data_IF_402434956989
#
_entry.id   IF_402434956989
#
_cell.length_a   1.000
_cell.length_b   1.000
_cell.length_c   1.000
_cell.angle_alpha   90.00
_cell.angle_beta   90.00
_cell.angle_gamma   90.00
#
_symmetry.space_group_name_H-M   'P 1'
#
loop_
_entity.id
_entity.type
_entity.pdbx_description
1 polymer ?
#
# COMPACT_ATOMS: atom_id res chain seq x y z
N UNK A 1 23.34 -27.85 -6.06
CA UNK A 1 24.75 -26.48 -7.34
C UNK A 1 23.03 -25.98 -7.85
N UNK A 2 22.22 -25.31 -7.58
CA UNK A 2 22.78 -24.02 -7.11
C UNK A 2 23.20 -23.27 -8.35
N UNK A 3 22.31 -21.95 -8.41
CA UNK A 3 22.24 -20.74 -8.51
C UNK A 3 21.11 -20.33 -9.66
N UNK A 4 19.94 -19.42 -8.52
CA UNK A 4 19.41 -18.17 -8.48
C UNK A 4 19.21 -17.69 -9.85
N UNK A 5 17.92 -17.32 -10.28
CA UNK A 5 17.04 -16.67 -10.93
C UNK A 5 17.22 -15.07 -9.92
N UNK A 6 17.37 -14.38 -10.50
CA UNK A 6 17.23 -12.36 -10.18
C UNK A 6 16.49 -12.28 -10.68
N UNK A 7 15.13 -12.37 -9.86
CA UNK A 7 14.09 -11.39 -9.55
C UNK A 7 14.58 -9.80 -9.86
N UNK A 8 14.15 -9.42 -10.80
CA UNK A 8 14.12 -7.79 -10.75
C UNK A 8 13.03 -7.09 -10.93
N UNK A 9 12.85 -5.97 -9.97
CA UNK A 9 11.70 -5.18 -10.11
C UNK A 9 11.44 -4.42 -11.64
N UNK A 10 9.62 -4.83 -11.62
CA UNK A 10 9.56 -3.93 -12.70
C UNK A 10 9.73 -2.28 -13.44
N UNK A 11 10.84 -2.77 -13.65
CA UNK A 11 10.55 -1.08 -14.45
C UNK A 11 10.03 -1.37 -16.54
N UNK A 12 9.20 -0.62 -15.83
CA UNK A 12 8.42 -0.88 -17.82
C UNK A 12 9.04 -1.05 -18.82
N UNK A 13 8.53 -2.23 -19.37
CA UNK A 13 9.92 -2.45 -20.47
C UNK A 13 9.40 -1.80 -21.30
N UNK A 14 10.85 -1.44 -22.09
CA UNK A 14 10.81 -1.17 -23.62
C UNK A 14 9.83 -1.40 -24.90
N UNK A 15 8.84 -2.50 -24.72
CA UNK A 15 8.22 -2.83 -25.09
C UNK A 15 6.80 -1.80 -24.77
N UNK A 16 6.09 -1.40 -24.00
CA UNK A 16 5.40 -0.58 -23.68
C UNK A 16 5.53 0.78 -23.81
N UNK A 17 6.46 1.17 -24.34
CA UNK A 17 7.43 2.44 -24.31
C UNK A 17 7.43 2.48 -26.12
N UNK A 18 7.71 1.11 -26.86
CA UNK A 18 7.42 1.08 -28.40
C UNK A 18 6.02 1.05 -28.50
N UNK A 19 4.66 0.81 -27.99
CA UNK A 19 4.06 0.98 -27.95
C UNK A 19 2.90 1.99 -28.13
N UNK A 20 3.89 3.33 -27.37
CA UNK A 20 3.50 4.36 -27.39
C UNK A 20 3.79 5.37 -28.60
N UNK A 21 4.91 4.53 -29.07
CA UNK A 21 6.10 5.17 -30.13
C UNK A 21 5.65 4.96 -31.40
N UNK A 22 3.97 4.02 -31.55
CA UNK A 22 3.58 3.64 -32.86
C UNK A 22 1.80 4.40 -32.95
N UNK A 23 1.95 5.29 -32.15
CA UNK A 23 0.87 6.00 -32.87
C UNK A 23 1.14 7.33 -33.33
N UNK A 24 1.28 7.59 -34.90
CA UNK A 24 2.10 7.54 -35.79
C UNK A 24 1.73 9.25 -35.82
N UNK A 25 3.02 9.84 -35.07
CA UNK A 25 3.88 11.04 -35.40
C UNK A 25 4.64 10.93 -36.74
N UNK A 26 3.97 11.02 -37.74
CA UNK A 26 4.86 11.39 -39.45
C UNK A 26 5.53 12.61 -39.07
N UNK A 27 6.96 12.14 -39.58
CA UNK A 27 7.97 13.12 -40.06
C UNK A 27 8.10 14.54 -39.23
N UNK A 28 9.51 14.09 -38.36
CA UNK A 28 10.44 15.39 -38.04
C UNK A 28 11.52 14.46 -37.65
N UNK A 29 12.70 14.63 -38.11
CA UNK A 29 13.65 13.83 -38.15
C UNK A 29 14.71 14.80 -36.90
N UNK A 30 15.24 14.23 -36.00
CA UNK A 30 16.36 15.06 -35.11
C UNK A 30 17.04 13.64 -34.21
N UNK A 31 18.42 13.74 -34.73
CA UNK A 31 19.43 12.74 -33.91
C UNK A 31 19.82 13.58 -32.89
N UNK A 32 20.05 12.32 -31.41
CA UNK A 32 20.59 12.24 -30.94
C UNK A 32 21.00 13.53 -29.86
N UNK A 33 20.39 12.88 -28.57
CA UNK A 33 20.62 13.35 -27.55
C UNK A 33 21.08 12.82 -26.34
N UNK A 34 22.58 12.82 -26.28
CA UNK A 34 23.14 11.45 -25.23
C UNK A 34 24.12 12.17 -23.87
N UNK A 35 23.84 13.39 -23.81
CA UNK A 35 23.89 14.28 -22.40
C UNK A 35 22.77 15.05 -21.81
N UNK A 36 22.83 14.65 -20.71
CA UNK A 36 22.15 15.23 -19.46
C UNK A 36 22.44 16.15 -18.66
N UNK A 37 22.51 17.59 -18.63
CA UNK A 37 23.44 18.26 -18.17
C UNK A 37 22.43 18.77 -16.95
N UNK A 38 22.24 18.59 -15.51
CA UNK A 38 21.93 19.57 -14.88
C UNK A 38 21.62 20.76 -14.52
N UNK A 39 21.12 21.94 -14.78
CA UNK A 39 20.95 23.34 -14.62
C UNK A 39 20.88 23.95 -13.43
N UNK A 40 21.73 24.51 -12.49
CA UNK A 40 21.99 24.94 -11.38
C UNK A 40 21.52 26.31 -11.35
N UNK A 41 21.24 27.63 -12.13
CA UNK A 41 20.23 28.46 -12.03
C UNK A 41 19.43 29.03 -12.98
N UNK A 42 18.53 30.15 -12.66
CA UNK A 42 17.51 30.85 -13.64
C UNK A 42 18.21 31.06 -14.69
N UNK A 43 19.48 31.75 -14.73
CA UNK A 43 20.57 32.75 -15.97
C UNK A 43 20.62 31.60 -17.06
N UNK A 44 20.74 30.14 -16.76
CA UNK A 44 21.36 29.08 -17.45
C UNK A 44 19.86 28.58 -19.00
N UNK A 45 19.00 28.89 -18.36
CA UNK A 45 17.32 28.93 -18.86
C UNK A 45 17.07 29.01 -20.44
N UNK A 46 17.60 30.78 -20.18
CA UNK A 46 17.34 32.19 -21.44
C UNK A 46 17.85 31.42 -22.99
N UNK A 47 18.67 30.54 -22.65
CA UNK A 47 19.25 30.38 -24.25
C UNK A 47 18.85 28.99 -24.61
N UNK A 48 17.91 28.15 -24.41
CA UNK A 48 17.46 27.09 -25.23
C UNK A 48 15.66 27.44 -24.86
N UNK A 49 15.48 27.97 -26.41
CA UNK A 49 14.10 28.08 -27.14
C UNK A 49 13.88 26.83 -28.28
N UNK A 50 13.42 25.52 -27.74
CA UNK A 50 13.01 25.12 -28.41
C UNK A 50 11.18 24.75 -27.51
N UNK A 51 10.48 24.66 -28.60
CA UNK A 51 9.36 24.74 -28.56
C UNK A 51 8.21 23.47 -27.85
N UNK A 52 9.01 22.15 -27.56
CA UNK A 52 8.06 21.18 -27.37
C UNK A 52 8.44 20.65 -26.06
N UNK A 53 9.46 21.38 -25.24
CA UNK A 53 9.67 21.18 -23.49
C UNK A 53 8.18 21.20 -22.52
N UNK A 54 7.59 22.19 -23.06
CA UNK A 54 6.31 22.94 -22.09
C UNK A 54 5.68 21.84 -21.51
N UNK A 55 5.48 20.36 -21.92
CA UNK A 55 4.52 19.59 -21.37
C UNK A 55 4.69 18.81 -20.52
N UNK A 56 6.09 18.44 -20.18
CA UNK A 56 6.62 17.53 -19.24
C UNK A 56 6.92 18.37 -17.73
N UNK A 57 7.26 20.13 -18.30
CA UNK A 57 7.84 20.25 -16.43
C UNK A 57 6.88 21.41 -15.94
N UNK A 58 5.34 21.57 -16.09
CA UNK A 58 4.63 22.31 -15.84
C UNK A 58 3.89 21.72 -15.12
N UNK A 59 3.93 20.27 -14.45
CA UNK A 59 3.41 19.57 -13.30
C UNK A 59 4.29 19.80 -12.00
N UNK A 60 5.48 20.27 -12.18
CA UNK A 60 6.20 20.50 -10.82
C UNK A 60 6.34 21.44 -9.88
N UNK A 61 5.51 22.68 -10.50
CA UNK A 61 5.52 23.86 -9.98
C UNK A 61 3.93 24.50 -10.30
N UNK A 62 3.27 25.11 -9.06
CA UNK A 62 2.25 25.46 -9.23
C UNK A 62 0.90 25.18 -8.68
N UNK A 63 0.26 25.78 -7.87
CA UNK A 63 -0.97 25.58 -7.57
C UNK A 63 -2.22 25.05 -8.78
N UNK A 64 -2.62 24.19 -8.39
CA UNK A 64 -3.87 23.32 -9.54
C UNK A 64 -3.78 22.57 -10.55
N UNK A 65 -3.61 21.55 -10.72
CA UNK A 65 -3.40 20.40 -11.92
C UNK A 65 -4.93 20.82 -12.84
N UNK A 66 -5.94 21.63 -11.77
CA UNK A 66 -7.13 21.30 -13.31
C UNK A 66 -7.21 22.68 -13.95
N UNK A 67 -6.15 23.24 -14.01
CA UNK A 67 -5.99 24.90 -14.46
C UNK A 67 -5.17 23.74 -16.15
N UNK A 68 -4.10 23.09 -15.68
CA UNK A 68 -3.11 23.00 -16.84
C UNK A 68 -3.99 21.83 -17.97
N UNK A 69 -4.56 21.10 -17.11
CA UNK A 69 -5.83 19.91 -17.80
C UNK A 69 -6.69 20.74 -18.85
N UNK A 70 -7.24 21.86 -18.63
CA UNK A 70 -8.24 22.64 -18.80
C UNK A 70 -7.52 23.19 -20.66
N UNK A 71 -6.61 22.98 -20.77
CA UNK A 71 -5.69 23.92 -21.82
C UNK A 71 -5.03 22.50 -23.15
N UNK A 72 -5.32 21.71 -22.51
CA UNK A 72 -5.22 20.16 -23.47
C UNK A 72 -6.44 19.93 -24.11
N UNK A 73 -6.39 20.21 -25.65
CA UNK A 73 -7.19 19.98 -26.92
C UNK A 73 -7.64 18.51 -26.72
N UNK A 74 -6.80 17.56 -26.36
CA UNK A 74 -6.53 15.99 -27.00
C UNK A 74 -7.81 15.56 -25.79
N UNK A 75 -8.96 15.12 -25.80
CA UNK A 75 -9.40 14.21 -25.00
C UNK A 75 -9.37 12.77 -24.46
N UNK A 76 -8.45 12.43 -25.17
CA UNK A 76 -7.93 10.98 -25.07
C UNK A 76 -6.49 11.05 -23.78
N UNK A 77 -6.04 12.49 -23.94
CA UNK A 77 -4.83 12.28 -23.02
C UNK A 77 -5.25 12.93 -21.25
N UNK A 78 -6.46 13.91 -22.07
CA UNK A 78 -7.27 13.65 -20.51
C UNK A 78 -7.52 12.78 -19.80
N UNK A 79 -8.21 11.89 -20.70
CA UNK A 79 -8.26 10.27 -19.81
C UNK A 79 -7.76 9.84 -19.49
N UNK A 80 -6.18 10.08 -20.12
CA UNK A 80 -5.24 9.03 -19.67
C UNK A 80 -4.90 9.12 -18.25
N UNK A 81 -4.62 10.77 -18.00
CA UNK A 81 -4.28 11.26 -16.63
C UNK A 81 -5.23 11.32 -15.15
N UNK A 82 -6.34 11.25 -16.08
CA UNK A 82 -7.90 11.12 -15.48
C UNK A 82 -8.31 9.76 -14.77
N UNK A 83 -6.83 9.18 -14.71
CA UNK A 83 -7.40 7.62 -13.69
C UNK A 83 -7.48 7.69 -12.08
N UNK A 84 -8.44 8.49 -11.84
CA UNK A 84 -9.15 8.84 -10.80
C UNK A 84 -8.89 8.72 -9.67
N UNK A 85 -8.16 9.31 -8.59
CA UNK A 85 -8.55 8.99 -6.98
C UNK A 85 -9.53 9.02 -7.17
N UNK A 86 -10.27 8.39 -6.15
CA UNK A 86 -11.99 7.62 -5.99
C UNK A 86 -12.36 9.29 -5.15
N UNK A 87 -13.07 9.77 -5.59
CA UNK A 87 -13.54 11.06 -4.89
C UNK A 87 -14.48 10.56 -3.43
N UNK A 88 -14.47 11.35 -2.62
CA UNK A 88 -15.62 10.33 -1.32
C UNK A 88 -16.72 10.26 -1.78
N UNK A 89 -17.56 10.98 -2.83
CA UNK A 89 -18.72 11.02 -3.01
C UNK A 89 -18.83 9.77 -3.84
N UNK A 90 -17.71 9.14 -4.97
CA UNK A 90 -17.64 8.09 -5.03
C UNK A 90 -17.71 6.87 -4.56
N UNK A 91 -16.70 6.67 -3.51
CA UNK A 91 -16.51 5.87 -2.19
C UNK A 91 -17.54 5.45 -1.80
N UNK A 92 -18.82 6.05 -0.72
CA UNK A 92 -19.83 6.42 -0.98
C UNK A 92 -21.11 5.61 -1.96
N UNK A 93 -20.74 5.91 -2.76
CA UNK A 93 -21.73 5.26 -4.18
C UNK A 93 -20.51 3.52 -4.25
N UNK A 94 -19.82 3.49 -3.87
CA UNK A 94 -19.07 2.12 -3.67
C UNK A 94 -19.62 1.61 -2.40
N UNK A 95 -19.64 2.15 -1.76
CA UNK A 95 -20.26 1.34 -0.18
C UNK A 95 -22.04 0.91 -0.59
N UNK A 96 -22.19 1.51 -0.65
CA UNK A 96 -23.96 1.24 -1.26
C UNK A 96 -24.21 0.50 -1.99
N UNK A 97 -23.78 0.28 -2.66
CA UNK A 97 -23.50 -0.70 -4.48
C UNK A 97 -22.94 -2.03 -3.35
N UNK A 98 -22.15 -2.15 -2.76
CA UNK A 98 -21.82 -3.22 -2.18
C UNK A 98 -22.73 -3.68 -0.84
N UNK A 99 -23.01 -2.74 -0.27
CA UNK A 99 -24.13 -3.30 0.54
C UNK A 99 -25.46 -4.07 0.02
N UNK A 100 -25.91 -3.49 -1.59
CA UNK A 100 -26.84 -4.15 -1.92
C UNK A 100 -26.54 -5.13 -2.92
N UNK A 101 -25.53 -5.41 -3.07
CA UNK A 101 -25.22 -6.29 -4.52
C UNK A 101 -24.45 -7.52 -3.35
N UNK A 102 -23.86 -7.41 -2.58
CA UNK A 102 -22.66 -8.12 -1.89
C UNK A 102 -21.72 -7.90 -3.00
N UNK A 103 -21.37 -7.48 -3.75
CA UNK A 103 -20.35 -7.41 -4.79
C UNK A 103 -19.04 -7.03 -3.33
N UNK A 104 -17.11 -7.25 -3.96
CA UNK A 104 -16.18 -6.24 -4.09
C UNK A 104 -16.23 -5.09 -4.40
N UNK A 105 -15.33 -4.16 -3.62
CA UNK A 105 -15.34 -3.00 -4.13
C UNK A 105 -14.28 -2.67 -4.92
N UNK A 106 -13.98 -3.58 -6.41
CA UNK A 106 -13.32 -3.69 -7.42
C UNK A 106 -14.45 -4.34 -8.06
N UNK A 107 -14.87 -4.74 -7.99
CA UNK A 107 -16.48 -5.07 -8.91
C UNK A 107 -17.48 -3.68 -8.93
N UNK A 108 -17.67 -3.37 -7.60
CA UNK A 108 -18.52 -2.47 -7.22
C UNK A 108 -18.04 -1.36 -7.92
N UNK A 109 -16.28 -0.94 -7.90
CA UNK A 109 -16.31 0.59 -8.56
C UNK A 109 -15.94 0.07 -9.80
N UNK A 110 -16.01 -1.16 -10.75
CA UNK A 110 -16.43 -1.31 -12.08
C UNK A 110 -18.03 -0.97 -12.78
N UNK A 111 -18.62 -1.90 -12.11
CA UNK A 111 -20.32 -1.91 -12.68
C UNK A 111 -20.29 -0.04 -11.97
N UNK A 112 -20.12 0.72 -11.26
CA UNK A 112 -20.05 2.19 -10.84
C UNK A 112 -19.79 2.82 -12.60
N UNK A 113 -18.69 2.42 -12.59
CA UNK A 113 -17.69 3.19 -13.71
C UNK A 113 -18.16 2.80 -15.25
N UNK A 114 -18.73 0.97 -15.54
CA UNK A 114 -19.46 0.99 -16.40
C UNK A 114 -20.75 2.12 -16.45
N UNK A 115 -21.53 2.09 -15.53
CA UNK A 115 -22.84 2.78 -15.48
C UNK A 115 -23.01 4.11 -15.07
N UNK A 116 -22.03 4.92 -14.99
CA UNK A 116 -21.38 6.59 -15.29
C UNK A 116 -21.42 7.25 -13.80
N UNK A 117 -21.56 6.26 -13.06
CA UNK A 117 -21.76 6.32 -11.42
C UNK A 117 -23.13 6.42 -10.96
N UNK A 118 -24.30 5.85 -11.79
CA UNK A 118 -25.19 5.67 -11.51
C UNK A 118 -25.70 4.40 -10.70
N UNK A 119 -25.88 4.53 -9.28
CA UNK A 119 -26.26 3.32 -8.39
C UNK A 119 -27.33 2.30 -9.04
N UNK A 120 -28.66 2.83 -9.04
CA UNK A 120 -29.51 2.29 -9.41
C UNK A 120 -29.00 1.55 -10.59
N UNK A 121 -29.03 2.46 -11.98
CA UNK A 121 -28.55 1.63 -13.15
C UNK A 121 -27.67 0.43 -13.03
N UNK A 122 -26.45 0.47 -12.16
CA UNK A 122 -24.98 -0.01 -12.03
C UNK A 122 -25.68 -1.49 -11.10
N UNK A 123 -26.63 -1.42 -10.39
CA UNK A 123 -27.03 -2.42 -9.32
C UNK A 123 -27.85 -3.29 -10.27
N UNK A 124 -29.03 -2.79 -11.02
CA UNK A 124 -29.56 -3.56 -11.97
C UNK A 124 -28.98 -4.24 -12.99
N UNK A 125 -27.73 -3.40 -13.36
CA UNK A 125 -27.18 -4.06 -14.30
C UNK A 125 -26.30 -5.11 -14.01
N UNK A 126 -25.33 -5.10 -12.84
CA UNK A 126 -25.31 -6.59 -11.63
C UNK A 126 -26.20 -7.61 -11.58
N UNK A 127 -27.49 -7.42 -11.18
CA UNK A 127 -28.31 -8.46 -11.04
C UNK A 127 -28.86 -9.02 -12.93
N UNK A 128 -28.80 -8.49 -13.49
CA UNK A 128 -29.35 -8.63 -14.95
C UNK A 128 -28.12 -9.64 -15.32
N UNK A 129 -26.93 -9.55 -15.20
CA UNK A 129 -26.00 -10.06 -16.00
C UNK A 129 -25.20 -11.46 -14.65
N UNK A 130 -25.70 -11.12 -13.68
CA UNK A 130 -25.43 -12.17 -12.39
C UNK A 130 -24.38 -12.06 -12.15
N UNK A 131 -23.70 -10.52 -11.75
CA UNK A 131 -22.23 -9.98 -11.30
C UNK A 131 -21.22 -10.13 -12.47
N UNK A 132 -21.91 -10.79 -14.26
CA UNK A 132 -20.76 -10.94 -15.10
C UNK A 132 -20.41 -9.63 -15.83
N UNK A 133 -19.60 -9.00 -15.98
CA UNK A 133 -19.20 -7.55 -16.89
C UNK A 133 -18.90 -7.87 -18.18
N UNK A 134 -18.71 -7.03 -18.99
CA UNK A 134 -18.35 -7.17 -20.32
C UNK A 134 -17.43 -7.39 -20.76
N UNK A 135 -16.52 -7.86 -20.14
CA UNK A 135 -15.25 -9.29 -20.51
C UNK A 135 -15.57 -10.63 -20.42
N UNK A 136 -16.95 -10.75 -20.04
CA UNK A 136 -17.00 -12.07 -19.94
C UNK A 136 -17.18 -12.96 -18.72
N UNK A 137 -16.13 -12.28 -17.73
CA UNK A 137 -15.98 -12.70 -16.34
C UNK A 137 -17.24 -12.79 -15.28
N UNK A 138 -17.75 -14.07 -15.33
CA UNK A 138 -19.19 -14.22 -14.08
C UNK A 138 -18.33 -13.55 -12.87
N UNK A 139 -18.30 -12.79 -12.12
CA UNK A 139 -18.39 -12.81 -10.64
C UNK A 139 -19.23 -13.63 -10.12
N UNK A 140 -19.02 -14.64 -9.64
CA UNK A 140 -19.31 -15.54 -8.32
C UNK A 140 -19.02 -14.89 -7.02
N UNK A 141 -19.68 -14.34 -6.79
CA UNK A 141 -19.66 -13.72 -5.32
C UNK A 141 -19.05 -14.67 -3.87
N UNK A 142 -18.42 -14.65 -3.24
CA UNK A 142 -18.10 -15.26 -1.93
C UNK A 142 -19.89 -15.46 -1.23
N UNK A 143 -19.55 -16.85 -1.38
CA UNK A 143 -21.06 -17.50 -0.55
C UNK A 143 -20.87 -16.84 0.88
N UNK A 144 -21.98 -16.25 1.50
CA UNK A 144 -21.89 -15.62 2.73
C UNK A 144 -22.31 -16.62 3.82
N UNK A 145 -23.17 -17.84 3.17
CA UNK A 145 -23.12 -18.88 3.80
C UNK A 145 -21.86 -19.64 4.44
N UNK A 146 -21.69 -19.90 3.46
CA UNK A 146 -19.85 -20.58 3.51
C UNK A 146 -19.22 -19.83 4.51
N UNK A 147 -19.20 -18.38 3.88
CA UNK A 147 -17.70 -17.56 4.58
C UNK A 147 -19.10 -17.75 6.12
N UNK A 148 -19.71 -17.66 6.47
CA UNK A 148 -20.74 -17.88 7.88
C UNK A 148 -20.21 -18.99 8.50
N UNK A 149 -20.30 -20.61 8.13
CA UNK A 149 -20.12 -21.25 8.31
C UNK A 149 -18.55 -21.71 8.28
N UNK A 150 -17.45 -21.49 7.50
CA UNK A 150 -16.42 -21.92 7.99
C UNK A 150 -16.03 -19.54 9.36
N UNK A 151 -16.79 -19.22 9.53
CA UNK A 151 -16.43 -18.38 10.69
C UNK A 151 -16.62 -19.33 11.84
N UNK A 152 -17.95 -20.03 11.96
CA UNK A 152 -18.43 -20.54 12.82
C UNK A 152 -17.31 -21.86 13.37
N UNK A 153 -16.68 -22.09 12.16
CA UNK A 153 -16.14 -23.56 12.43
C UNK A 153 -14.66 -22.93 13.84
N UNK A 154 -14.00 -22.13 13.59
CA UNK A 154 -12.75 -21.20 14.21
C UNK A 154 -13.59 -20.45 15.49
N UNK A 155 -14.75 -19.55 15.30
CA UNK A 155 -14.77 -19.51 16.49
C UNK A 155 -14.94 -19.70 17.68
N UNK A 156 -14.88 -18.50 18.54
CA UNK A 156 -14.69 -19.35 20.21
C UNK A 156 -16.16 -19.51 20.63
N UNK A 157 -16.43 -20.53 21.25
CA UNK A 157 -17.63 -20.76 22.10
C UNK A 157 -18.41 -19.62 22.74
N UNK A 158 -17.61 -18.44 23.38
CA UNK A 158 -18.37 -17.81 24.33
C UNK A 158 -18.10 -16.48 23.56
N UNK A 159 -17.52 -16.02 22.65
CA UNK A 159 -17.58 -14.79 22.23
C UNK A 159 -17.85 -14.87 20.34
N UNK A 160 -18.70 -14.07 20.01
CA UNK A 160 -18.46 -14.06 18.73
C UNK A 160 -17.39 -13.25 17.72
N UNK A 161 -15.87 -14.17 18.06
CA UNK A 161 -14.98 -13.52 17.58
C UNK A 161 -14.14 -15.20 17.04
N UNK A 162 -13.19 -14.98 16.31
CA UNK A 162 -11.90 -15.80 16.27
C UNK A 162 -10.82 -15.47 17.21
N UNK A 163 -10.10 -16.21 18.26
CA UNK A 163 -9.55 -15.49 19.36
C UNK A 163 -8.06 -16.50 18.84
N UNK A 164 -7.62 -16.85 19.81
CA UNK A 164 -6.19 -17.61 20.17
C UNK A 164 -6.49 -18.75 19.26
N UNK A 165 -7.36 -20.04 19.78
CA UNK A 165 -7.30 -20.99 19.64
C UNK A 165 -7.47 -21.40 17.99
N UNK A 166 -8.67 -20.68 17.68
CA UNK A 166 -9.21 -20.35 16.32
C UNK A 166 -8.28 -19.56 15.67
N UNK A 167 -7.55 -18.99 15.61
CA UNK A 167 -6.45 -18.26 14.63
C UNK A 167 -5.34 -19.31 14.47
N UNK A 168 -4.87 -20.05 15.66
CA UNK A 168 -3.99 -20.82 15.31
C UNK A 168 -4.29 -22.45 14.20
N UNK A 169 -5.71 -22.81 14.33
CA UNK A 169 -6.80 -23.79 13.78
C UNK A 169 -6.76 -22.97 12.43
N UNK A 170 -7.21 -22.12 11.99
CA UNK A 170 -7.06 -21.05 11.02
C UNK A 170 -5.54 -21.20 10.19
N UNK A 171 -4.19 -20.72 10.94
CA UNK A 171 -2.95 -20.91 10.44
C UNK A 171 -3.22 -21.94 9.66
N UNK A 172 -3.37 -23.24 10.22
CA UNK A 172 -2.91 -24.37 10.42
C UNK A 172 -3.75 -24.86 8.59
N UNK A 173 -4.96 -24.57 9.21
CA UNK A 173 -6.00 -24.72 7.70
C UNK A 173 -5.53 -23.81 6.91
N UNK A 174 -5.08 -23.19 6.28
CA UNK A 174 -4.46 -22.05 5.38
C UNK A 174 -2.74 -22.42 5.16
N UNK A 175 -2.24 -23.08 5.92
CA UNK A 175 -1.04 -23.45 5.89
C UNK A 175 0.00 -22.23 5.81
N UNK A 176 0.13 -21.66 7.00
CA UNK A 176 0.91 -20.54 6.92
C UNK A 176 1.50 -20.34 8.08
N UNK A 177 2.61 -19.89 8.76
CA UNK A 177 3.40 -19.93 9.63
C UNK A 177 2.25 -18.75 10.67
N UNK A 178 1.72 -18.82 11.83
CA UNK A 178 1.23 -17.20 12.43
C UNK A 178 2.16 -16.07 12.56
N UNK A 179 3.80 -16.33 12.92
CA UNK A 179 5.07 -15.22 12.22
C UNK A 179 4.45 -14.67 11.11
N UNK A 180 4.58 -15.08 10.31
CA UNK A 180 4.74 -14.59 8.92
C UNK A 180 4.31 -13.50 8.82
N UNK A 181 5.09 -12.34 7.70
CA UNK A 181 4.41 -11.45 7.83
C UNK A 181 2.87 -11.14 6.83
N UNK A 182 2.69 -11.88 6.30
CA UNK A 182 1.39 -12.42 5.26
C UNK A 182 0.23 -12.80 6.40
N UNK A 183 0.25 -12.79 7.80
CA UNK A 183 -0.83 -13.24 8.81
C UNK A 183 -1.14 -11.93 9.41
N UNK A 184 -0.14 -10.48 9.15
CA UNK A 184 -0.70 -9.48 9.70
C UNK A 184 -1.31 -8.44 8.52
N UNK A 185 -0.70 -9.21 7.09
CA UNK A 185 -1.66 -8.41 5.87
C UNK A 185 -2.86 -9.06 5.97
N UNK A 186 -3.18 -10.13 6.68
CA UNK A 186 -4.27 -11.02 6.45
C UNK A 186 -5.35 -10.07 7.14
N UNK A 187 -4.40 -10.21 8.45
CA UNK A 187 -5.45 -9.39 9.82
C UNK A 187 -5.78 -8.04 9.17
N UNK A 188 -5.16 -7.16 8.14
CA UNK A 188 -5.62 -5.95 7.97
C UNK A 188 -6.46 -5.72 7.20
N UNK A 189 -6.66 -6.79 5.86
CA UNK A 189 -7.60 -7.19 5.29
C UNK A 189 -9.21 -7.46 5.83
N UNK A 190 -8.74 -8.55 6.65
CA UNK A 190 -10.05 -8.72 7.93
C UNK A 190 -10.21 -7.78 8.90
N UNK A 191 -9.37 -6.46 9.08
CA UNK A 191 -9.74 -5.22 10.17
C UNK A 191 -10.02 -5.81 11.03
N UNK A 192 -9.09 -7.08 11.07
CA UNK A 192 -8.71 -7.15 12.89
C UNK A 192 -8.22 -6.15 13.82
N UNK A 193 -9.00 -6.08 14.93
CA UNK A 193 -8.77 -4.84 15.94
C UNK A 193 -7.47 -4.99 16.33
N UNK A 194 -7.38 -6.29 17.05
CA UNK A 194 -5.99 -6.68 17.47
C UNK A 194 -5.60 -7.97 17.17
N UNK A 195 -4.24 -8.89 17.37
CA UNK A 195 -3.83 -10.22 17.49
C UNK A 195 -4.89 -10.98 17.92
N UNK A 196 -4.75 -11.76 16.89
CA UNK A 196 -5.66 -13.16 17.71
C UNK A 196 -7.55 -12.61 17.99
N UNK A 197 -7.94 -11.27 17.47
CA UNK A 197 -9.21 -11.20 17.20
C UNK A 197 -9.88 -11.18 16.13
N UNK A 198 -10.72 -11.84 15.57
CA UNK A 198 -11.33 -11.60 14.35
C UNK A 198 -12.49 -11.92 14.67
N UNK A 199 -13.27 -10.47 14.03
CA UNK A 199 -14.67 -10.25 14.74
C UNK A 199 -15.44 -10.25 13.26
N UNK A 200 -16.61 -11.23 13.22
CA UNK A 200 -17.62 -11.58 12.25
C UNK A 200 -17.61 -10.21 10.94
N UNK A 201 -17.61 -9.51 11.49
CA UNK A 201 -17.97 -8.34 10.46
C UNK A 201 -16.70 -8.40 9.33
N UNK A 202 -15.46 -8.41 10.19
CA UNK A 202 -14.02 -8.07 9.19
C UNK A 202 -14.19 -9.26 8.37
N UNK A 203 -14.63 -10.02 9.18
CA UNK A 203 -14.14 -11.80 8.45
C UNK A 203 -14.67 -11.71 7.30
N UNK A 204 -16.59 -11.58 6.90
CA UNK A 204 -17.34 -11.21 6.21
C UNK A 204 -16.80 -10.69 4.72
N UNK A 205 -16.83 -9.49 5.79
CA UNK A 205 -16.18 -8.18 4.51
C UNK A 205 -14.97 -8.36 3.94
N UNK A 206 -13.81 -8.58 4.87
CA UNK A 206 -12.59 -8.99 4.18
C UNK A 206 -12.59 -10.20 2.96
N UNK A 207 -13.45 -11.62 3.31
CA UNK A 207 -13.16 -12.26 2.61
C UNK A 207 -13.95 -12.46 1.44
N UNK A 208 -15.09 -11.52 1.36
CA UNK A 208 -15.80 -11.16 0.41
C UNK A 208 -14.88 -10.20 -0.65
N UNK A 209 -13.91 -8.93 0.10
CA UNK A 209 -13.63 -8.21 -0.45
C UNK A 209 -12.49 -9.31 -1.73
N UNK A 210 -11.72 -9.88 -0.99
CA UNK A 210 -10.99 -10.65 -1.73
C UNK A 210 -11.68 -12.22 -2.50
N UNK A 211 -12.60 -12.01 -2.58
CA UNK A 211 -13.64 -12.93 -3.22
C UNK A 211 -13.09 -14.67 -3.08
N UNK A 212 -12.76 -14.91 -1.66
CA UNK A 212 -12.39 -16.53 -1.00
C UNK A 212 -13.62 -16.85 -0.01
N UNK A 213 -14.03 -17.64 -0.18
CA UNK A 213 -15.43 -18.22 0.60
C UNK A 213 -15.35 -19.91 0.91
N UNK A 214 -13.78 -20.30 0.45
CA UNK A 214 -13.28 -21.79 0.88
C UNK A 214 -11.91 -21.75 1.37
N UNK A 215 -11.71 -22.71 2.20
CA UNK A 215 -10.03 -22.32 2.86
C UNK A 215 -9.07 -22.62 1.30
N UNK A 216 -9.55 -23.50 0.55
CA UNK A 216 -8.58 -23.67 -1.17
C UNK A 216 -8.17 -22.35 -1.68
N UNK A 217 -9.36 -21.45 -1.44
CA UNK A 217 -9.27 -19.98 -2.46
C UNK A 217 -8.70 -19.03 -1.20
N UNK A 218 -8.77 -19.32 -0.07
CA UNK A 218 -8.19 -18.32 0.78
C UNK A 218 -6.50 -18.98 0.86
N UNK A 219 -6.28 -19.70 0.73
CA UNK A 219 -4.69 -20.92 0.91
C UNK A 219 -3.88 -19.90 -1.11
N UNK A 220 -4.85 -19.83 -1.81
CA UNK A 220 -4.57 -19.10 -3.26
C UNK A 220 -4.14 -18.00 -3.58
N UNK A 221 -4.95 -17.43 -2.71
CA UNK A 221 -4.72 -15.98 -2.60
C UNK A 221 -3.25 -15.20 -1.51
N UNK A 222 -3.09 -15.82 -0.71
CA UNK A 222 -1.79 -15.79 0.04
C UNK A 222 -0.73 -15.05 -0.14
N UNK A 223 0.33 -15.95 -1.12
CA UNK A 223 0.90 -15.56 -1.78
C UNK A 223 0.78 -13.71 -2.85
N UNK A 224 -0.38 -13.93 -3.05
CA UNK A 224 -1.04 -12.04 -3.88
C UNK A 224 -0.60 -11.06 -2.28
N UNK A 225 -1.36 -11.84 -1.69
CA UNK A 225 -1.01 -10.89 -0.42
C UNK A 225 0.26 -10.13 0.06
N UNK A 226 1.46 -11.15 0.23
CA UNK A 226 2.79 -10.95 0.45
C UNK A 226 2.89 -9.49 -0.10
N UNK A 227 2.87 -9.85 -1.69
CA UNK A 227 3.40 -9.13 -2.84
C UNK A 227 2.66 -7.79 -2.96
N UNK A 228 1.56 -7.65 -2.23
CA UNK A 228 0.94 -6.06 -1.88
C UNK A 228 1.68 -5.21 -0.77
N UNK A 229 3.32 -5.60 -0.07
CA UNK A 229 3.54 -5.02 0.54
C UNK A 229 5.00 -4.35 -0.17
N UNK A 230 5.10 -4.77 -1.25
CA UNK A 230 6.19 -3.97 -2.30
C UNK A 230 5.44 -2.87 -2.59
N UNK A 231 4.33 -2.47 -2.59
CA UNK A 231 3.55 -1.16 -3.03
C UNK A 231 3.42 -0.12 -1.82
N UNK A 232 4.30 0.52 -2.38
CA UNK A 232 4.31 2.05 -0.36
C UNK A 232 3.08 2.45 -0.40
N UNK A 233 2.24 2.60 -0.77
CA UNK A 233 0.92 2.59 -0.05
C UNK A 233 0.25 1.95 0.68
N UNK A 234 0.33 0.63 -0.09
CA UNK A 234 -0.08 -0.51 1.34
C UNK A 234 0.92 -0.79 2.41
N UNK A 235 1.27 -0.50 1.91
CA UNK A 235 3.15 -0.71 2.94
C UNK A 235 2.78 -0.11 3.93
N UNK A 236 2.55 1.47 3.70
CA UNK A 236 2.95 2.26 4.55
C UNK A 236 1.22 1.97 5.39
N UNK A 237 -0.25 1.57 4.75
CA UNK A 237 -1.04 1.44 5.79
C UNK A 237 -1.13 0.56 6.32
N UNK A 238 -0.27 -0.89 6.25
CA UNK A 238 -0.15 -2.13 7.22
C UNK A 238 0.96 -1.37 8.10
N UNK A 239 1.94 -0.83 7.56
CA UNK A 239 2.66 -0.11 9.23
C UNK A 239 2.13 0.51 9.97
N UNK A 240 0.87 1.54 9.54
CA UNK A 240 0.43 2.22 10.80
C UNK A 240 -0.60 1.74 11.21
N UNK A 241 -1.02 0.23 10.74
CA UNK A 241 -2.38 -0.44 11.42
C UNK A 241 -1.63 -0.90 12.23
N UNK A 242 -0.30 -1.56 12.29
CA UNK A 242 0.29 -2.39 12.85
C UNK A 242 0.43 -1.96 14.57
N UNK A 243 0.65 -0.44 14.69
CA UNK A 243 0.85 0.04 16.08
C UNK A 243 -0.93 -0.32 16.73
N UNK A 244 -1.71 -0.32 16.29
CA UNK A 244 -2.73 -0.25 17.05
C UNK A 244 -3.34 -1.85 17.30
N UNK A 245 -3.01 -3.01 16.04
CA UNK A 245 -3.49 -4.16 16.22
C UNK A 245 -2.10 -5.22 17.25
N UNK A 246 -0.83 -4.55 17.34
CA UNK A 246 -0.28 -5.26 18.26
C UNK A 246 -0.33 -4.63 19.56
N UNK A 247 -0.60 -3.42 19.54
CA UNK A 247 -0.69 -2.96 21.55
C UNK A 247 -1.97 -3.17 22.15
N UNK A 248 -1.47 -4.05 23.37
CA UNK A 248 -2.66 -4.16 24.70
C UNK A 248 -3.73 -3.50 24.60
N UNK A 249 -4.42 -4.24 24.97
CA UNK A 249 -5.83 -3.46 25.20
C UNK A 249 -5.70 -2.21 26.53
N UNK A 250 -6.10 -1.10 26.45
CA UNK A 250 -6.17 0.22 27.57
C UNK A 250 -4.57 0.36 27.13
N UNK A 251 -3.86 0.32 26.95
CA UNK A 251 -2.79 1.07 26.52
C UNK A 251 -2.61 1.83 25.87
N UNK A 252 -1.93 3.11 25.82
CA UNK A 252 -1.56 4.58 24.57
C UNK A 252 -0.20 4.18 23.84
N UNK A 253 0.68 3.20 24.21
CA UNK A 253 1.57 3.11 24.08
C UNK A 253 2.06 1.62 23.44
N UNK A 254 3.16 0.88 22.62
CA UNK A 254 3.15 -0.23 22.51
C UNK A 254 4.43 -1.07 23.07
N UNK A 255 4.78 -1.98 23.63
CA UNK A 255 5.60 -2.55 24.83
C UNK A 255 7.01 -3.02 23.61
N UNK A 256 8.00 -2.44 24.47
CA UNK A 256 9.45 -2.35 23.52
C UNK A 256 9.85 -3.62 23.02
N UNK A 257 9.43 -4.53 23.47
CA UNK A 257 10.13 -5.80 22.71
C UNK A 257 8.67 -6.67 21.61
N UNK A 258 7.68 -6.41 21.68
CA UNK A 258 6.66 -5.92 20.82
C UNK A 258 6.61 -4.96 19.53
N UNK A 259 7.09 -3.67 19.73
CA UNK A 259 7.41 -2.68 18.90
C UNK A 259 8.48 -3.33 18.12
N UNK A 260 9.85 -4.13 18.73
CA UNK A 260 10.99 -4.78 17.94
C UNK A 260 10.58 -5.74 16.95
N UNK A 261 9.85 -6.62 17.65
CA UNK A 261 9.48 -7.94 16.51
C UNK A 261 8.68 -7.85 15.63
N UNK A 262 8.17 -6.56 15.74
CA UNK A 262 7.25 -5.94 14.59
C UNK A 262 7.97 -4.98 13.75
N UNK A 263 8.92 -4.12 14.19
CA UNK A 263 9.73 -3.85 13.09
C UNK A 263 10.86 -4.72 12.07
N UNK A 264 11.34 -5.83 13.17
CA UNK A 264 12.01 -6.87 12.44
C UNK A 264 11.64 -7.44 11.41
N UNK A 265 9.86 -7.45 11.38
CA UNK A 265 9.10 -8.24 10.67
C UNK A 265 8.48 -7.62 9.59
N UNK A 266 8.11 -5.84 9.37
CA UNK A 266 8.41 -5.38 8.71
C UNK A 266 9.34 -4.54 7.57
N UNK A 267 10.56 -4.44 8.21
CA UNK A 267 11.44 -3.36 8.24
C UNK A 267 12.95 -4.01 7.66
N UNK A 268 13.18 -4.88 7.57
CA UNK A 268 14.32 -6.07 7.55
C UNK A 268 14.73 -5.68 6.32
N UNK A 269 14.42 -5.38 5.19
CA UNK A 269 14.41 -5.39 4.09
C UNK A 269 14.32 -3.86 3.65
N UNK A 270 13.77 -2.70 4.49
CA UNK A 270 13.65 -1.49 3.59
C UNK A 270 14.58 -0.51 4.96
N UNK A 271 14.87 -0.86 6.17
CA UNK A 271 15.42 -0.07 6.94
C UNK A 271 17.46 -0.43 6.96
N UNK A 272 18.39 -0.03 6.23
CA UNK A 272 19.51 -0.68 6.49
C UNK A 272 20.29 -0.66 7.89
N UNK A 273 19.94 0.24 8.73
CA UNK A 273 20.30 0.64 10.11
C UNK A 273 19.10 -0.01 11.44
N UNK A 274 18.35 -0.86 10.93
CA UNK A 274 17.43 -1.83 11.54
C UNK A 274 18.00 -2.47 12.88
N UNK A 275 19.47 -2.97 12.24
CA UNK A 275 19.68 -3.91 13.70
C UNK A 275 20.68 -2.82 14.61
N UNK A 276 21.24 -1.99 14.04
CA UNK A 276 21.55 -0.33 14.75
C UNK A 276 20.54 0.40 15.67
N UNK A 277 19.18 0.09 15.05
CA UNK A 277 18.17 0.64 16.30
C UNK A 277 17.81 -0.16 17.25
N UNK A 278 17.60 -1.37 16.92
CA UNK A 278 16.70 -2.38 18.02
C UNK A 278 18.33 -2.62 18.69
N UNK A 279 18.92 -2.17 18.89
CA UNK A 279 20.31 -2.30 19.60
C UNK A 279 20.77 -0.66 20.24
N UNK A 280 20.32 0.08 20.13
CA UNK A 280 20.03 1.30 20.27
C UNK A 280 18.66 1.30 21.12
N UNK A 281 17.69 0.65 20.76
CA UNK A 281 16.18 0.71 21.84
C UNK A 281 16.75 -0.10 23.22
N UNK A 282 17.18 -1.18 23.09
CA UNK A 282 17.52 -2.06 23.73
C UNK A 282 18.61 -1.41 24.71
N UNK A 283 19.67 -0.85 24.57
CA UNK A 283 20.46 -0.38 25.64
C UNK A 283 20.09 1.45 25.97
N UNK A 284 20.22 2.45 25.36
CA UNK A 284 19.70 3.07 25.73
C UNK A 284 17.99 3.68 25.91
N UNK A 285 17.40 3.47 24.93
CA UNK A 285 16.00 3.44 25.55
C UNK A 285 14.78 2.84 26.55
N UNK A 286 14.81 1.25 26.52
CA UNK A 286 14.50 0.89 27.52
C UNK A 286 12.53 0.96 27.77
N UNK A 287 12.20 1.44 27.05
CA UNK A 287 10.55 2.21 27.42
C UNK A 287 9.72 2.01 26.25
N UNK A 288 8.78 1.86 26.40
CA UNK A 288 7.23 1.62 25.26
C UNK A 288 7.77 2.73 24.24
N UNK A 289 7.30 2.20 23.21
CA UNK A 289 6.99 3.14 22.32
C UNK A 289 5.20 3.96 21.64
N UNK A 290 5.52 5.30 21.57
CA UNK A 290 4.93 6.14 21.02
C UNK A 290 3.81 6.12 19.83
N UNK A 291 2.95 6.42 19.72
CA UNK A 291 2.14 5.98 18.17
C UNK A 291 2.88 6.89 16.96
N UNK A 292 2.87 8.23 17.67
CA UNK A 292 3.92 9.19 16.99
C UNK A 292 5.45 8.94 16.64
N UNK A 293 6.22 8.34 17.56
CA UNK A 293 7.69 7.75 17.24
C UNK A 293 6.81 6.58 16.37
N UNK A 294 6.44 5.32 16.36
CA UNK A 294 6.19 4.39 15.25
C UNK A 294 5.76 4.82 13.75
N UNK A 295 5.14 6.35 13.89
CA UNK A 295 4.96 6.29 12.58
C UNK A 295 5.90 7.64 11.89
N UNK A 296 6.54 8.19 13.19
CA UNK A 296 7.70 9.04 12.15
C UNK A 296 8.65 8.57 11.61
N UNK A 297 8.98 6.91 12.57
CA UNK A 297 10.22 6.46 12.06
C UNK A 297 9.90 5.95 10.20
N UNK A 298 8.88 5.44 10.06
CA UNK A 298 8.58 5.32 8.65
C UNK A 298 9.01 6.20 8.01
N UNK A 299 8.63 7.78 8.14
CA UNK A 299 9.16 8.71 7.60
C UNK A 299 10.60 9.14 7.35
N UNK A 300 11.19 8.80 8.51
CA UNK A 300 12.61 9.39 8.75
C UNK A 300 13.52 8.08 7.97
N UNK A 301 13.03 6.65 7.69
CA UNK A 301 13.85 5.69 6.47
C UNK A 301 13.46 5.84 5.54
N UNK A 302 12.64 6.59 4.88
CA UNK A 302 12.06 7.14 3.35
C UNK A 302 13.12 8.63 3.35
N UNK A 303 13.07 9.22 4.18
CA UNK A 303 14.28 10.63 3.95
C UNK A 303 15.58 10.46 4.27
N UNK A 304 15.82 10.02 5.37
CA UNK A 304 17.20 10.11 5.91
C UNK A 304 18.44 9.14 4.20
N UNK A 305 19.29 10.10 4.55
CA UNK A 305 20.27 9.10 4.02
C UNK A 305 21.12 8.38 4.45
N UNK A 306 22.47 7.43 3.80
CA UNK A 306 23.17 6.57 4.48
C UNK A 306 24.02 6.71 5.88
N UNK A 307 24.47 7.98 5.87
CA UNK A 307 25.45 8.46 7.34
C UNK A 307 24.66 9.65 7.99
N UNK A 308 23.13 10.35 8.06
CA UNK A 308 22.40 10.59 8.68
C UNK A 308 22.29 11.81 7.96
N UNK A 309 23.51 12.44 6.96
CA UNK A 309 23.69 13.87 7.30
C UNK A 309 22.68 14.89 6.99
N UNK A 310 21.89 14.49 6.56
CA UNK A 310 20.83 15.30 6.08
C UNK A 310 20.00 15.30 7.24
N UNK A 311 19.80 14.89 8.46
CA UNK A 311 19.17 15.10 9.70
C UNK A 311 19.73 16.23 10.22
N UNK A 312 17.98 17.13 10.82
CA UNK A 312 18.58 18.23 11.08
C UNK A 312 17.50 17.95 12.22
N UNK A 313 18.45 18.26 13.41
CA UNK A 313 17.84 18.49 14.68
C UNK A 313 17.14 18.99 15.44
N UNK A 314 16.73 20.63 14.58
CA UNK A 314 15.72 21.25 14.85
C UNK A 314 14.67 21.53 13.85
N UNK A 315 14.15 20.21 13.21
CA UNK A 315 13.05 19.70 13.03
C UNK A 315 12.51 18.66 13.99
N UNK A 316 10.94 18.71 14.03
CA UNK A 316 10.14 18.68 14.80
C UNK A 316 9.74 16.51 14.72
N UNK A 317 11.18 16.10 14.87
CA UNK A 317 11.38 14.46 15.25
C UNK A 317 10.67 14.24 16.42
N UNK A 318 10.66 13.11 16.70
CA UNK A 318 10.70 12.73 18.15
C UNK A 318 12.28 12.73 18.31
N UNK A 319 12.28 12.74 19.86
CA UNK A 319 13.86 13.00 20.65
C UNK A 319 14.18 11.64 20.65
N UNK A 320 13.77 10.83 20.51
CA UNK A 320 14.12 9.19 20.14
C UNK A 320 14.61 8.82 19.01
N UNK A 321 14.18 9.43 18.14
CA UNK A 321 14.84 9.25 16.70
C UNK A 321 16.12 10.20 16.63
N UNK A 322 16.44 11.45 17.00
CA UNK A 322 17.26 12.68 17.10
C UNK A 322 18.82 11.89 18.08
N UNK A 323 17.87 10.93 19.27
CA UNK A 323 18.69 10.27 20.30
C UNK A 323 19.61 9.14 19.51
N UNK A 324 18.98 8.49 18.14
CA UNK A 324 18.88 7.73 17.44
C UNK A 324 20.50 8.24 16.62
N UNK A 325 20.06 8.99 15.75
CA UNK A 325 20.81 9.39 14.92
C UNK A 325 22.69 9.95 15.33
N UNK A 326 22.26 10.48 16.45
CA UNK A 326 23.76 10.80 17.53
C UNK A 326 23.95 9.40 17.61
N UNK A 327 23.57 8.23 18.44
CA UNK A 327 24.19 7.26 18.94
C UNK A 327 24.52 6.27 17.40
N UNK A 328 23.82 6.37 16.40
CA UNK A 328 24.45 5.86 15.14
C UNK A 328 25.24 6.36 14.26
N UNK A 329 25.87 8.13 14.24
CA UNK A 329 27.17 8.51 13.55
C UNK A 329 28.21 8.34 14.63
N UNK A 330 27.68 8.05 15.97
CA UNK A 330 29.04 7.65 16.91
C UNK A 330 29.81 6.83 16.58
N UNK A 331 28.73 5.23 16.38
CA UNK A 331 28.90 4.12 16.26
C UNK A 331 30.06 3.84 14.54
N UNK A 332 29.51 5.09 14.05
CA UNK A 332 29.35 4.65 12.98
C UNK A 332 31.23 4.93 12.28
N UNK A 333 31.21 5.87 13.64
CA UNK A 333 32.38 7.01 13.16
C UNK A 333 32.27 8.28 12.09
N UNK A 334 31.23 8.39 11.82
CA UNK A 334 30.64 9.75 11.38
C UNK A 334 30.51 11.38 12.17
N UNK A 335 31.87 12.06 11.89
CA UNK A 335 32.49 12.86 12.65
C UNK A 335 31.32 14.25 11.81
N UNK A 336 30.98 15.06 13.07
CA UNK A 336 30.26 16.68 12.46
C UNK A 336 30.98 17.34 12.71
N UNK A 337 31.78 17.18 11.12
CA UNK A 337 32.75 18.63 10.50
C UNK A 337 31.92 20.09 10.44
#
# INVERSE_FOLDING_TARGET
>A
MVDLQTFECDYVSQASFDRMANFKLTRCAVPDITDWTVCKSDRDWKEHQAADLRISYSICYSHSVESALHQLSDHRVKSFFTGGSIKPAQREKIKQFVGFTNANDKTAQKFLKDNNWNLEAAVDAFFATGGATANGRSWTGADQRKLSALFDKYKDPDEDAILVDGTESLCNDLEVDPTDVVTLVLAWHLQSPRMCDFRRKGWMEGWTNLGCDTIEKMREVIPSLREELKDPSKFRDVYNYTFNFARAENQKSLGLDTAIAFWELLLKDKFKHLDLWVEFLREKHGKAISKDTWNLLLEFIRTSDENFSNHDTDSAWPVLIDSFVEYAREKLGFEDE
#
